data_IF_284885474278
#
_entry.id   IF_284885474278
#
_cell.length_a   1.000
_cell.length_b   1.000
_cell.length_c   1.000
_cell.angle_alpha   90.00
_cell.angle_beta   90.00
_cell.angle_gamma   90.00
#
_symmetry.space_group_name_H-M   'P 1'
#
loop_
_entity.id
_entity.type
_entity.pdbx_description
1 polymer ?
#
# COMPACT_ATOMS: atom_id res chain seq x y z
N UNK A 1 -13.03 -32.34 25.71
CA UNK A 1 -13.71 -31.79 24.63
C UNK A 1 -12.90 -31.04 23.36
N UNK A 2 -12.34 -31.95 22.53
CA UNK A 2 -11.61 -31.69 21.81
C UNK A 2 -12.43 -31.16 20.47
N UNK A 3 -12.75 -29.59 20.29
CA UNK A 3 -13.46 -28.89 19.62
C UNK A 3 -12.64 -29.23 18.09
N UNK A 4 -13.44 -29.94 17.27
CA UNK A 4 -12.61 -30.11 15.78
C UNK A 4 -12.75 -28.76 14.91
N UNK A 5 -11.39 -28.49 15.18
CA UNK A 5 -11.78 -26.56 14.31
C UNK A 5 -11.95 -27.17 13.01
N UNK A 6 -12.84 -26.95 12.28
CA UNK A 6 -13.51 -27.77 10.91
C UNK A 6 -12.89 -25.74 10.64
N UNK A 7 -12.08 -26.56 9.44
CA UNK A 7 -10.84 -25.26 8.47
C UNK A 7 -12.01 -25.24 7.24
N UNK A 8 -12.66 -24.23 7.71
CA UNK A 8 -13.06 -23.98 6.76
C UNK A 8 -12.58 -23.09 5.52
N UNK A 9 -12.51 -23.77 4.34
CA UNK A 9 -11.82 -23.45 3.07
C UNK A 9 -12.59 -22.35 2.47
N UNK A 10 -12.30 -21.49 2.78
CA UNK A 10 -13.48 -20.20 1.40
C UNK A 10 -12.49 -20.65 0.51
N UNK A 11 -13.65 -20.63 -0.68
CA UNK A 11 -13.24 -20.01 -2.14
C UNK A 11 -12.96 -18.63 -2.29
N UNK A 12 -11.67 -18.73 -3.82
CA UNK A 12 -11.05 -17.42 -3.74
C UNK A 12 -12.73 -16.64 -4.13
N UNK A 13 -13.45 -16.66 -4.78
CA UNK A 13 -14.48 -15.41 -5.15
C UNK A 13 -15.03 -15.19 -3.37
N UNK A 14 -14.96 -16.09 -2.53
CA UNK A 14 -15.68 -15.77 -1.00
C UNK A 14 -14.50 -14.87 -0.09
N UNK A 15 -13.50 -14.98 -0.19
CA UNK A 15 -12.48 -13.79 0.01
C UNK A 15 -12.66 -12.36 -0.15
N UNK A 16 -12.86 -11.98 -1.69
CA UNK A 16 -13.10 -10.98 -2.42
C UNK A 16 -14.54 -10.53 -1.72
N UNK A 17 -15.39 -11.34 -1.81
CA UNK A 17 -16.73 -10.68 -1.79
C UNK A 17 -17.34 -10.44 -0.33
N UNK A 18 -16.82 -11.42 0.74
CA UNK A 18 -17.37 -11.84 2.07
C UNK A 18 -16.56 -10.81 2.66
N UNK A 19 -17.76 -9.40 3.04
CA UNK A 19 -17.30 -8.27 4.04
C UNK A 19 -17.69 -8.01 5.22
N UNK A 20 -17.49 -7.73 6.46
CA UNK A 20 -17.93 -7.31 7.65
C UNK A 20 -17.71 -5.57 8.02
N UNK A 21 -19.34 -5.70 7.94
CA UNK A 21 -19.00 -3.51 7.98
C UNK A 21 -19.03 -3.79 9.83
N UNK A 22 -17.69 -2.67 10.33
CA UNK A 22 -17.58 -2.41 11.35
C UNK A 22 -16.94 -0.60 11.80
N UNK A 23 -16.55 -0.49 12.82
CA UNK A 23 -16.40 0.58 13.49
C UNK A 23 -15.14 0.48 14.33
N UNK A 24 -14.18 1.71 13.93
CA UNK A 24 -13.02 1.40 14.35
C UNK A 24 -12.10 2.11 15.66
N UNK A 25 -12.42 1.91 16.87
CA UNK A 25 -12.40 2.58 17.77
C UNK A 25 -11.01 2.66 18.72
N UNK A 26 -10.03 2.54 17.54
CA UNK A 26 -8.69 2.77 17.69
C UNK A 26 -7.57 2.97 16.96
N UNK A 27 -6.77 3.68 16.52
CA UNK A 27 -6.14 3.58 15.15
C UNK A 27 -4.86 2.27 15.41
N UNK A 28 -4.88 2.28 14.09
CA UNK A 28 -4.36 0.93 13.46
C UNK A 28 -3.04 1.26 12.34
N UNK A 29 -2.14 1.53 12.44
CA UNK A 29 -1.06 1.95 11.60
C UNK A 29 -0.47 1.01 10.87
N UNK A 30 -0.54 -0.17 10.87
CA UNK A 30 0.06 -1.28 9.97
C UNK A 30 -0.78 -1.60 8.93
N UNK A 31 -2.41 -0.97 9.49
CA UNK A 31 -3.14 -1.49 7.95
C UNK A 31 -3.80 0.54 7.38
N UNK A 32 -2.91 0.84 7.64
CA UNK A 32 -3.35 2.41 7.47
C UNK A 32 -4.64 3.07 8.02
N UNK A 33 -5.52 2.06 8.97
CA UNK A 33 -6.72 2.55 9.66
C UNK A 33 -6.73 3.51 10.44
N UNK A 34 -7.78 4.62 10.90
CA UNK A 34 -7.72 5.61 11.48
C UNK A 34 -9.13 5.26 12.29
N UNK A 35 -9.09 5.57 13.88
CA UNK A 35 -10.28 5.56 14.77
C UNK A 35 -11.59 6.15 14.10
N UNK A 36 -12.53 5.79 14.19
CA UNK A 36 -13.16 6.32 14.22
C UNK A 36 -13.91 6.01 12.84
N UNK A 37 -12.97 5.51 11.90
CA UNK A 37 -13.95 5.06 10.94
C UNK A 37 -15.07 3.67 10.58
N UNK A 38 -15.86 4.05 9.73
CA UNK A 38 -16.57 3.25 9.55
C UNK A 38 -16.02 2.29 7.64
N UNK A 39 -15.88 0.93 7.95
CA UNK A 39 -15.14 0.65 7.21
C UNK A 39 -15.79 -1.29 6.88
N UNK A 40 -15.54 -1.48 5.72
CA UNK A 40 -16.02 -2.95 5.13
C UNK A 40 -14.76 -3.98 5.43
N UNK A 41 -14.46 -4.86 6.48
CA UNK A 41 -13.20 -5.45 6.23
C UNK A 41 -13.74 -7.19 6.37
N UNK A 42 -12.36 -7.58 6.36
CA UNK A 42 -12.36 -9.35 5.33
C UNK A 42 -12.67 -9.73 7.32
N UNK A 43 -13.86 -10.85 7.86
CA UNK A 43 -14.05 -11.53 8.71
C UNK A 43 -12.45 -12.13 9.80
N UNK A 44 -11.68 -12.44 8.80
CA UNK A 44 -10.53 -12.67 9.75
C UNK A 44 -9.38 -11.60 10.15
N UNK A 45 -9.60 -10.63 9.43
CA UNK A 45 -8.82 -9.27 9.61
C UNK A 45 -9.80 -8.73 11.10
N UNK A 46 -11.02 -8.64 11.26
CA UNK A 46 -11.59 -8.19 11.98
C UNK A 46 -11.37 -8.63 13.24
N UNK A 47 -11.60 -10.44 13.42
CA UNK A 47 -11.54 -11.33 14.42
C UNK A 47 -10.15 -11.27 14.86
N UNK A 48 -8.94 -11.15 14.13
CA UNK A 48 -7.70 -11.36 14.82
C UNK A 48 -7.23 -10.27 15.14
N UNK A 49 -7.37 -9.52 14.26
CA UNK A 49 -6.38 -8.25 14.65
C UNK A 49 -7.35 -7.23 14.94
N UNK A 50 -8.17 -6.12 14.98
CA UNK A 50 -8.86 -4.90 15.36
C UNK A 50 -10.13 -5.56 15.99
N UNK A 51 -10.86 -6.47 16.35
CA UNK A 51 -11.81 -6.55 17.05
C UNK A 51 -11.13 -6.97 19.18
N UNK A 52 -9.69 -7.44 18.93
CA UNK A 52 -8.87 -7.98 20.75
C UNK A 52 -8.84 -6.43 21.23
N UNK A 53 -9.33 -6.76 22.53
CA UNK A 53 -9.05 -5.21 23.17
C UNK A 53 -9.51 -4.27 22.62
N UNK A 54 -11.29 -4.34 22.49
CA UNK A 54 -12.03 -3.34 21.91
C UNK A 54 -11.27 -2.42 20.66
N UNK A 55 -10.33 -2.92 19.84
CA UNK A 55 -10.10 -2.08 18.91
C UNK A 55 -11.08 -1.57 18.05
N UNK A 56 -12.10 -2.59 17.82
CA UNK A 56 -13.12 -2.23 16.71
C UNK A 56 -14.04 -2.85 16.74
N UNK A 57 -15.58 -2.63 16.71
CA UNK A 57 -16.68 -2.76 16.60
C UNK A 57 -17.54 -3.25 15.52
N UNK A 58 -18.52 -4.48 16.08
CA UNK A 58 -19.31 -4.74 14.44
C UNK A 58 -20.33 -4.01 14.28
N UNK A 59 -20.83 -3.74 13.24
CA UNK A 59 -21.91 -2.56 13.04
C UNK A 59 -23.13 -3.80 12.17
N UNK A 60 -23.89 -3.93 12.94
CA UNK A 60 -24.98 -4.91 12.40
C UNK A 60 -26.14 -3.74 11.80
N UNK A 61 -26.27 -3.13 12.41
CA UNK A 61 -26.99 -2.22 12.02
C UNK A 61 -26.65 -0.61 11.89
N UNK A 62 -27.10 0.39 11.14
CA UNK A 62 -26.30 1.61 11.00
C UNK A 62 -26.78 2.61 12.36
N UNK A 63 -27.69 2.56 12.78
CA UNK A 63 -27.99 3.03 14.13
C UNK A 63 -27.18 2.99 15.27
N UNK A 64 -26.18 1.98 14.95
CA UNK A 64 -24.75 1.53 15.92
C UNK A 64 -23.85 2.20 15.88
N UNK A 65 -24.01 3.02 14.92
CA UNK A 65 -22.28 3.96 14.46
C UNK A 65 -22.26 4.67 15.00
N UNK A 66 -21.13 5.11 15.95
CA UNK A 66 -20.86 6.36 16.22
C UNK A 66 -20.43 7.61 15.51
N UNK A 67 -21.35 8.27 15.12
CA UNK A 67 -21.11 9.76 14.38
C UNK A 67 -19.98 10.48 15.16
N UNK A 68 -19.74 11.19 16.24
CA UNK A 68 -19.20 11.63 16.53
C UNK A 68 -17.34 11.19 16.10
N UNK A 69 -17.43 10.26 16.45
CA UNK A 69 -15.37 9.47 16.24
C UNK A 69 -16.05 9.23 14.88
N UNK A 70 -16.82 8.97 13.95
CA UNK A 70 -16.73 8.95 12.21
C UNK A 70 -16.37 10.58 11.71
N UNK A 71 -16.90 11.40 12.37
CA UNK A 71 -16.84 12.82 12.26
C UNK A 71 -14.97 13.39 12.56
N UNK A 72 -14.63 12.80 13.19
CA UNK A 72 -13.54 12.96 13.95
C UNK A 72 -12.46 12.54 12.65
N UNK A 73 -13.07 10.72 12.20
CA UNK A 73 -12.10 10.24 11.34
C UNK A 73 -12.09 10.74 9.43
N UNK A 74 -13.60 11.42 9.73
CA UNK A 74 -13.38 12.09 8.67
C UNK A 74 -12.35 13.68 8.17
N UNK A 75 -12.31 14.05 9.84
CA UNK A 75 -11.55 15.59 9.70
C UNK A 75 -10.11 14.42 9.36
N UNK A 76 -9.82 13.47 9.75
CA UNK A 76 -8.06 13.29 10.23
C UNK A 76 -7.74 12.70 8.86
N UNK A 77 -9.15 12.39 7.90
CA UNK A 77 -8.49 11.34 6.27
C UNK A 77 -8.45 12.74 5.45
N UNK A 78 -8.98 13.62 5.66
CA UNK A 78 -8.90 15.26 4.91
C UNK A 78 -7.61 16.03 5.20
N UNK A 79 -7.19 16.10 6.55
CA UNK A 79 -6.02 16.59 6.78
C UNK A 79 -4.87 15.91 6.24
N UNK A 80 -4.81 14.66 6.02
CA UNK A 80 -3.95 13.41 5.40
C UNK A 80 -3.96 13.98 4.03
N UNK A 81 -5.13 13.67 3.18
CA UNK A 81 -4.85 14.09 1.89
C UNK A 81 -4.19 15.64 1.22
N UNK A 82 -4.77 16.50 2.06
CA UNK A 82 -4.27 18.06 1.89
C UNK A 82 -2.96 17.77 2.00
N UNK A 83 -2.10 16.84 3.08
CA UNK A 83 -0.32 17.36 3.30
C UNK A 83 -0.31 16.51 1.77
N UNK A 84 -0.50 15.16 1.51
CA UNK A 84 0.38 14.61 0.19
C UNK A 84 0.03 15.09 -0.72
N UNK A 85 -0.58 16.01 -0.90
CA UNK A 85 -0.99 16.87 -2.27
C UNK A 85 0.18 17.98 -1.91
N UNK A 86 0.50 18.61 -1.37
CA UNK A 86 1.59 20.02 -1.29
C UNK A 86 2.84 19.28 -1.73
N UNK A 87 2.95 18.10 -1.28
CA UNK A 87 4.39 17.69 -1.15
C UNK A 87 4.76 17.02 -2.74
N UNK A 88 3.59 17.07 -3.38
CA UNK A 88 3.91 16.23 -5.26
C UNK A 88 4.36 17.95 -6.00
N UNK A 89 3.58 19.13 -5.54
CA UNK A 89 3.91 20.32 -5.91
C UNK A 89 5.40 21.11 -6.18
N UNK A 90 6.40 20.01 -5.04
CA UNK A 90 7.62 20.59 -4.92
C UNK A 90 8.74 19.67 -5.24
N UNK A 91 8.11 18.72 -5.88
CA UNK A 91 9.06 17.86 -6.71
C UNK A 91 9.52 18.37 -8.28
N UNK A 92 8.41 19.46 -9.00
CA UNK A 92 8.28 19.84 -10.17
C UNK A 92 9.19 20.70 -10.68
N UNK A 93 9.93 21.65 -9.78
CA UNK A 93 10.85 22.96 -9.85
C UNK A 93 12.21 22.85 -10.20
N UNK A 94 12.36 22.01 -10.44
CA UNK A 94 14.16 22.27 -10.95
C UNK A 94 14.24 22.33 -12.30
N UNK A 95 15.22 23.15 -12.86
CA UNK A 95 15.52 23.00 -14.19
C UNK A 95 16.59 22.40 -14.35
N UNK A 96 16.72 21.85 -15.45
CA UNK A 96 17.85 21.20 -15.98
C UNK A 96 19.08 22.07 -16.90
N UNK A 97 20.51 22.62 -16.10
CA UNK A 97 21.67 22.72 -16.63
C UNK A 97 22.42 21.69 -17.46
N UNK A 98 22.89 22.18 -18.58
CA UNK A 98 23.89 21.45 -18.95
C UNK A 98 25.41 22.38 -18.96
N UNK A 99 26.01 20.70 -19.26
CA UNK A 99 27.47 21.88 -19.44
C UNK A 99 28.80 21.47 -18.79
N UNK A 100 29.29 20.36 -18.86
CA UNK A 100 30.93 19.97 -18.50
C UNK A 100 32.32 21.09 -19.15
N UNK A 101 33.32 20.56 -18.12
CA UNK A 101 34.77 20.53 -18.78
C UNK A 101 35.29 20.23 -17.63
N UNK A 102 36.00 19.34 -17.69
CA UNK A 102 37.47 18.73 -16.85
C UNK A 102 38.72 19.34 -18.00
N UNK A 103 39.95 19.54 -17.61
CA UNK A 103 40.71 18.46 -16.58
C UNK A 103 41.91 18.96 -15.95
N UNK A 104 42.45 18.13 -14.89
CA UNK A 104 43.64 18.30 -14.89
C UNK A 104 44.20 16.56 -13.93
N UNK A 105 45.22 15.84 -14.40
CA UNK A 105 45.66 14.77 -13.92
C UNK A 105 46.20 14.34 -12.94
N UNK A 106 46.79 13.55 -12.21
CA UNK A 106 47.73 12.41 -12.11
C UNK A 106 47.52 11.53 -12.05
N UNK A 107 48.66 10.63 -12.21
CA UNK A 107 48.36 8.96 -12.63
C UNK A 107 48.66 8.31 -10.85
N UNK A 108 48.13 7.52 -10.74
CA UNK A 108 49.10 6.22 -10.29
C UNK A 108 48.46 4.86 -9.91
N UNK A 109 49.07 4.34 -10.63
CA UNK A 109 49.29 2.70 -11.39
C UNK A 109 48.73 1.48 -9.85
N UNK A 110 48.22 1.22 -9.33
CA UNK A 110 47.41 -0.33 -8.14
C UNK A 110 46.31 -1.08 -9.13
N UNK A 111 46.76 -1.90 -9.70
CA UNK A 111 45.74 -3.53 -9.84
C UNK A 111 44.64 -3.71 -9.33
N UNK A 112 44.08 -3.86 -10.20
CA UNK A 112 42.32 -4.20 -10.67
C UNK A 112 42.02 -5.56 -9.32
N UNK A 113 40.58 -5.62 -8.61
CA UNK A 113 40.49 -6.35 -9.08
C UNK A 113 38.81 -6.59 -9.39
N UNK A 114 38.50 -7.55 -10.48
CA UNK A 114 37.44 -7.60 -11.24
C UNK A 114 36.21 -7.43 -10.62
N UNK A 115 35.62 -6.35 -11.54
CA UNK A 115 34.07 -5.86 -11.55
C UNK A 115 33.42 -7.16 -11.58
N UNK A 116 32.50 -7.97 -10.91
CA UNK A 116 31.39 -8.83 -11.59
C UNK A 116 30.44 -7.87 -11.66
N UNK A 117 30.02 -7.70 -12.66
CA UNK A 117 28.75 -7.38 -13.43
C UNK A 117 27.65 -8.06 -13.74
N UNK A 118 26.81 -7.30 -12.32
CA UNK A 118 25.60 -7.92 -12.44
C UNK A 118 24.64 -8.21 -13.68
N UNK A 119 24.74 -9.56 -13.94
CA UNK A 119 23.59 -9.56 -15.45
C UNK A 119 22.57 -8.91 -15.52
N UNK A 120 22.35 -7.97 -15.57
CA UNK A 120 21.11 -7.25 -15.45
C UNK A 120 19.59 -7.96 -16.40
N UNK A 121 18.83 -9.01 -15.86
CA UNK A 121 17.77 -10.12 -16.20
C UNK A 121 17.09 -9.70 -17.01
N UNK A 122 16.75 -7.66 -16.93
CA UNK A 122 16.18 -7.23 -17.76
C UNK A 122 16.86 -6.26 -19.13
N UNK A 123 18.03 -7.34 -19.84
CA UNK A 123 18.83 -6.90 -21.44
C UNK A 123 18.28 -7.31 -22.33
N UNK A 124 17.17 -8.38 -22.47
CA UNK A 124 16.47 -8.37 -23.78
C UNK A 124 15.06 -7.30 -23.32
N UNK A 125 15.24 -6.38 -24.45
CA UNK A 125 14.27 -5.39 -24.97
C UNK A 125 12.92 -6.40 -25.05
N UNK A 126 12.06 -6.57 -24.34
CA UNK A 126 10.79 -6.90 -24.62
C UNK A 126 10.28 -5.69 -24.96
N UNK A 127 9.63 -4.83 -25.90
CA UNK A 127 8.91 -3.97 -26.00
C UNK A 127 7.19 -4.53 -25.65
N UNK A 128 6.31 -3.39 -25.54
CA UNK A 128 5.04 -3.67 -25.79
C UNK A 128 4.64 -4.11 -27.35
N UNK A 129 5.24 -3.92 -28.43
CA UNK A 129 4.93 -4.48 -29.36
C UNK A 129 5.59 -6.06 -29.69
N UNK A 130 6.32 -6.40 -28.73
CA UNK A 130 6.57 -7.64 -28.87
C UNK A 130 5.46 -8.57 -28.34
N UNK A 131 4.55 -7.99 -27.42
CA UNK A 131 3.32 -8.65 -26.30
C UNK A 131 2.37 -9.27 -27.61
N UNK A 132 1.64 -9.95 -27.97
CA UNK A 132 1.00 -10.41 -28.36
C UNK A 132 -0.55 -10.43 -27.65
N UNK A 133 -0.61 -9.30 -26.96
CA UNK A 133 -1.89 -9.76 -25.99
C UNK A 133 -3.01 -9.99 -27.05
N UNK A 134 -3.58 -11.29 -26.42
CA UNK A 134 -5.48 -11.24 -27.62
C UNK A 134 -6.50 -10.48 -26.91
N UNK A 135 -7.08 -9.63 -27.83
CA UNK A 135 -7.73 -8.92 -27.86
C UNK A 135 -7.64 -7.31 -27.61
N UNK A 136 -6.33 -6.91 -27.36
CA UNK A 136 -5.66 -5.86 -27.93
C UNK A 136 -5.12 -5.09 -29.28
N UNK A 137 -5.72 -5.06 -29.80
CA UNK A 137 -5.25 -4.34 -31.31
C UNK A 137 -4.64 -2.90 -30.76
N UNK A 138 -3.56 -3.12 -31.16
CA UNK A 138 -2.96 -1.89 -30.91
C UNK A 138 -2.44 -0.84 -32.43
#
# INVERSE_FOLDING_TARGET
>A
MLGISVRRTYSALSKRTNKTKVQLLRDFPNFQLIRGQVLEVSPSLMRNYLHPGNGARYIMNNGQIDSQLENEALAKLTARQSATRSKKESIEAKPKEAGGAAPASVEKTVKMPEKTKQKHIFSSGVTLEDAKIPGLDL
#
